data_IF_007774424718
#
_entry.id   IF_007774424718
#
_cell.length_a   1.000
_cell.length_b   1.000
_cell.length_c   1.000
_cell.angle_alpha   90.00
_cell.angle_beta   90.00
_cell.angle_gamma   90.00
#
_symmetry.space_group_name_H-M   'P 1'
#
loop_
_entity.id
_entity.type
_entity.pdbx_description
1 polymer ?
#
# COMPACT_ATOMS: atom_id res chain seq x y z
N UNK A 1 2.50 -8.97 -13.97
CA UNK A 1 3.12 -8.84 -12.83
C UNK A 1 4.22 -10.07 -12.52
N UNK A 2 5.33 -10.23 -11.58
CA UNK A 2 6.03 -11.03 -11.17
C UNK A 2 6.85 -10.77 -10.18
N UNK A 3 7.15 -11.60 -9.36
CA UNK A 3 8.20 -12.11 -8.65
C UNK A 3 9.15 -12.62 -8.43
N UNK A 4 10.36 -11.98 -9.04
CA UNK A 4 10.93 -12.43 -9.56
C UNK A 4 11.81 -14.01 -8.36
N UNK A 5 11.99 -14.76 -9.31
CA UNK A 5 12.64 -15.95 -8.67
C UNK A 5 11.66 -16.79 -7.56
N UNK A 6 10.39 -16.49 -7.76
CA UNK A 6 9.25 -16.91 -6.75
C UNK A 6 8.02 -17.62 -7.98
N UNK A 7 7.87 -19.00 -7.40
CA UNK A 7 6.61 -19.69 -7.60
C UNK A 7 5.35 -18.99 -6.98
N UNK A 8 5.51 -18.01 -6.13
CA UNK A 8 3.83 -17.49 -5.14
C UNK A 8 2.90 -16.91 -6.24
N UNK A 9 1.95 -17.32 -5.61
CA UNK A 9 0.95 -16.39 -6.44
C UNK A 9 1.21 -14.71 -6.85
N UNK A 10 1.25 -14.55 -7.77
CA UNK A 10 1.31 -12.96 -7.98
C UNK A 10 0.38 -12.29 -7.34
N UNK A 11 -0.82 -12.37 -6.62
CA UNK A 11 -1.71 -11.60 -5.76
C UNK A 11 -1.60 -12.22 -4.20
N UNK A 12 -1.25 -11.36 -3.42
CA UNK A 12 -1.56 -12.16 -2.27
C UNK A 12 -2.45 -11.76 -1.11
N UNK A 13 -3.18 -12.71 -1.14
CA UNK A 13 -4.51 -12.61 -0.16
C UNK A 13 -4.41 -12.83 1.80
N UNK A 14 -3.62 -11.70 2.13
CA UNK A 14 -3.09 -11.96 3.39
C UNK A 14 -2.83 -10.49 4.07
N UNK A 15 -3.87 -10.60 5.54
CA UNK A 15 -3.68 -9.53 6.33
C UNK A 15 -5.44 -9.00 7.00
N UNK A 16 -5.22 -8.25 8.14
CA UNK A 16 -6.79 -8.26 9.04
C UNK A 16 -7.23 -7.00 7.57
N UNK A 17 -8.37 -7.53 7.37
CA UNK A 17 -9.52 -6.57 7.34
C UNK A 17 -10.22 -5.77 8.31
N UNK A 18 -10.67 -4.85 8.08
CA UNK A 18 -11.97 -4.20 9.04
C UNK A 18 -12.64 -3.69 8.38
N UNK A 19 -13.94 -4.12 8.64
CA UNK A 19 -15.33 -3.84 7.68
C UNK A 19 -15.64 -2.90 7.60
N UNK A 20 -15.32 -1.71 8.44
CA UNK A 20 -15.83 -0.42 8.14
C UNK A 20 -14.97 0.95 7.39
N UNK A 21 -14.15 0.10 6.58
CA UNK A 21 -12.68 0.58 6.26
C UNK A 21 -12.95 0.47 4.59
N UNK A 22 -12.08 0.98 3.70
CA UNK A 22 -12.36 0.55 2.47
C UNK A 22 -10.98 -0.35 1.93
N UNK A 23 -11.40 -1.33 1.44
CA UNK A 23 -9.90 -2.22 0.89
C UNK A 23 -9.65 -1.61 -0.63
N UNK A 24 -8.04 -2.22 -1.02
CA UNK A 24 -7.93 -1.54 -1.72
C UNK A 24 -6.66 -2.72 -2.33
N UNK A 25 -6.33 -3.17 -3.56
CA UNK A 25 -4.96 -4.10 -4.21
C UNK A 25 -3.99 -2.64 -3.86
N UNK A 26 -3.08 -3.30 -3.34
CA UNK A 26 -1.58 -2.44 -3.25
C UNK A 26 -0.18 -3.43 -3.90
N UNK A 27 -0.16 -2.14 -5.40
CA UNK A 27 0.95 -3.29 -6.11
C UNK A 27 1.99 -2.72 -5.74
N UNK A 28 3.09 -3.17 -5.17
CA UNK A 28 4.34 -3.63 -4.47
C UNK A 28 5.57 -3.41 -5.72
N UNK A 29 6.31 -2.68 -6.08
CA UNK A 29 7.31 -2.59 -7.17
C UNK A 29 8.71 -2.32 -6.29
N UNK A 30 9.61 -2.80 -6.92
CA UNK A 30 11.61 -2.32 -6.65
C UNK A 30 12.00 -1.01 -7.46
N UNK A 31 10.84 -0.98 -8.56
CA UNK A 31 10.83 0.56 -9.47
C UNK A 31 9.56 1.80 -9.54
N UNK A 32 10.12 2.93 -9.12
CA UNK A 32 9.14 4.05 -9.07
C UNK A 32 8.42 3.81 -10.61
N UNK A 33 6.94 3.58 -10.12
CA UNK A 33 6.05 3.36 -11.57
C UNK A 33 5.12 4.52 -11.66
N UNK A 34 6.12 5.43 -13.10
CA UNK A 34 5.46 6.73 -13.10
C UNK A 34 3.91 6.58 -14.46
N UNK A 35 4.22 5.49 -14.79
CA UNK A 35 3.14 5.47 -16.00
C UNK A 35 1.13 4.97 -15.67
N UNK A 36 1.16 4.33 -14.18
CA UNK A 36 -0.19 4.27 -14.13
C UNK A 36 -1.03 3.42 -15.04
N UNK A 37 -0.68 2.68 -16.02
CA UNK A 37 -1.32 2.23 -17.36
C UNK A 37 -2.02 0.43 -16.25
N UNK A 38 -1.93 0.43 -15.57
CA UNK A 38 -2.30 -1.01 -14.67
C UNK A 38 -3.61 -0.87 -14.04
N UNK A 39 -4.64 -1.58 -14.59
CA UNK A 39 -5.73 -0.99 -13.61
C UNK A 39 -5.65 -2.82 -12.56
N UNK A 40 -5.12 -3.41 -12.36
CA UNK A 40 -5.24 -4.31 -11.22
C UNK A 40 -4.85 -3.77 -10.20
N UNK A 41 -4.48 -2.77 -9.98
CA UNK A 41 -4.42 -2.30 -8.47
C UNK A 41 -4.58 -1.04 -7.92
N UNK A 42 -4.95 -0.54 -6.80
CA UNK A 42 -5.68 0.54 -6.14
C UNK A 42 -4.83 1.68 -6.08
N UNK A 43 -3.74 1.07 -5.57
CA UNK A 43 -2.47 2.27 -5.46
C UNK A 43 -1.54 1.60 -5.65
N UNK A 44 -0.08 2.48 -5.29
CA UNK A 44 1.25 1.59 -6.01
C UNK A 44 2.49 2.43 -4.42
N UNK A 45 3.06 1.53 -4.14
CA UNK A 45 4.07 1.76 -2.95
C UNK A 45 5.24 0.29 -3.57
N UNK A 46 6.23 0.73 -2.86
CA UNK A 46 7.70 -0.12 -3.05
C UNK A 46 7.99 -1.30 -1.75
N UNK A 47 6.87 -1.20 -0.68
CA UNK A 47 6.89 -2.05 0.46
C UNK A 47 6.11 -2.82 0.92
N UNK A 48 4.76 -2.76 0.03
CA UNK A 48 3.47 -3.40 1.38
C UNK A 48 3.41 -5.04 0.99
N UNK A 49 4.04 -5.64 -0.46
CA UNK A 49 3.89 -6.98 -0.73
C UNK A 49 5.00 -7.32 0.00
N UNK A 50 6.35 -7.25 -0.05
CA UNK A 50 7.62 -7.27 0.97
C UNK A 50 6.55 -7.98 2.41
N UNK A 51 6.65 -6.58 3.28
CA UNK A 51 5.90 -6.93 4.49
C UNK A 51 5.20 -8.25 4.91
N UNK A 52 3.43 -8.06 4.06
CA UNK A 52 2.56 -8.65 4.09
C UNK A 52 3.70 -10.57 3.59
N UNK A 53 4.21 -10.48 2.79
CA UNK A 53 5.09 -11.74 2.60
C UNK A 53 5.58 -12.35 4.07
N UNK A 54 6.38 -11.43 4.53
CA UNK A 54 6.88 -12.03 5.23
C UNK A 54 6.16 -12.05 6.93
N UNK A 55 5.46 -11.10 7.11
CA UNK A 55 4.38 -11.77 8.15
C UNK A 55 3.22 -12.58 7.47
N UNK A 56 3.14 -12.87 6.62
CA UNK A 56 2.38 -14.20 6.09
C UNK A 56 3.42 -15.57 6.72
N UNK A 57 4.62 -15.57 6.03
CA UNK A 57 5.41 -16.69 6.50
C UNK A 57 5.79 -16.77 7.85
N UNK A 58 6.09 -15.61 9.00
CA UNK A 58 6.38 -15.56 10.45
C UNK A 58 4.76 -15.81 10.97
N UNK A 59 3.53 -16.14 10.52
CA UNK A 59 2.28 -16.16 10.97
C UNK A 59 1.82 -15.04 12.14
N UNK A 60 2.15 -13.77 11.29
CA UNK A 60 2.03 -12.45 12.23
C UNK A 60 0.78 -11.23 11.74
N UNK A 61 0.36 -11.22 12.50
CA UNK A 61 -0.84 -9.92 11.43
C UNK A 61 -0.55 -9.01 11.12
N UNK A 62 -0.95 -8.80 9.73
CA UNK A 62 -0.49 -7.36 9.19
C UNK A 62 -1.93 -6.66 8.59
N UNK A 63 -1.52 -5.72 9.10
CA UNK A 63 -2.81 -3.97 9.06
C UNK A 63 -2.02 -3.13 8.32
N UNK A 64 -1.83 -3.01 6.96
CA UNK A 64 -1.25 -1.94 6.38
C UNK A 64 -2.47 -0.49 5.54
N UNK A 65 -2.54 0.18 6.26
CA UNK A 65 -2.91 1.82 5.56
C UNK A 65 -1.95 2.83 4.85
N UNK A 66 -2.47 2.69 3.56
CA UNK A 66 -2.08 3.98 2.92
C UNK A 66 -2.72 5.42 2.47
N UNK A 67 -1.81 6.16 2.65
CA UNK A 67 -2.30 7.44 2.27
C UNK A 67 -2.11 7.84 0.76
N UNK A 68 -3.21 8.41 -0.07
CA UNK A 68 -2.48 8.47 -1.71
C UNK A 68 -1.89 9.72 -1.57
N UNK A 69 -0.76 9.88 -1.48
CA UNK A 69 -0.24 11.14 -2.22
C UNK A 69 0.01 12.23 -3.34
N UNK A 70 -0.52 11.58 -4.10
CA UNK A 70 -0.71 11.69 -5.33
C UNK A 70 -1.01 10.97 -6.53
N UNK A 71 -1.51 11.11 -7.78
CA UNK A 71 -2.10 9.93 -8.76
C UNK A 71 -0.50 9.57 -9.76
N UNK A 72 0.41 9.36 -9.22
CA UNK A 72 1.71 8.81 -9.09
C UNK A 72 2.21 9.33 -10.22
N UNK A 73 1.53 10.45 -11.00
CA UNK A 73 2.36 11.61 -12.22
C UNK A 73 3.53 12.13 -12.07
N UNK A 74 4.34 12.07 -10.91
CA UNK A 74 5.47 13.14 -10.69
C UNK A 74 5.47 13.37 -9.86
N UNK A 75 4.39 14.64 -8.81
CA UNK A 75 4.23 15.93 -8.52
C UNK A 75 3.80 15.12 -7.07
N UNK A 76 4.35 14.50 -6.74
CA UNK A 76 4.37 13.70 -5.13
C UNK A 76 6.04 15.12 -4.76
N UNK A 77 6.77 15.44 -4.84
CA UNK A 77 7.88 16.00 -4.77
C UNK A 77 7.11 17.62 -4.35
N UNK A 78 6.42 18.30 -5.25
CA UNK A 78 6.43 19.39 -4.78
C UNK A 78 5.76 20.01 -3.83
N UNK A 79 4.35 18.95 -3.02
CA UNK A 79 3.96 19.42 -2.39
C UNK A 79 3.98 18.22 -1.10
N UNK A 80 5.29 17.94 -0.74
CA UNK A 80 5.82 16.79 0.59
C UNK A 80 5.64 17.30 1.82
N UNK A 81 5.85 18.79 2.17
CA UNK A 81 5.54 19.29 3.44
C UNK A 81 3.77 19.22 3.57
N UNK A 82 3.29 19.41 2.80
CA UNK A 82 1.77 19.76 2.91
C UNK A 82 1.39 18.49 3.10
N UNK A 83 1.48 17.46 2.14
CA UNK A 83 0.99 16.31 2.12
C UNK A 83 1.47 15.16 3.45
N UNK A 84 2.88 15.07 3.69
CA UNK A 84 2.95 14.36 5.13
C UNK A 84 1.80 14.91 6.48
N UNK A 85 1.28 16.22 6.51
CA UNK A 85 0.77 16.83 7.58
C UNK A 85 -0.39 16.01 7.37
N UNK A 86 -0.99 16.35 5.80
CA UNK A 86 -2.26 15.30 6.00
C UNK A 86 -2.39 14.12 5.83
N UNK A 87 -1.19 13.56 5.42
CA UNK A 87 -1.09 11.98 5.68
C UNK A 87 -0.91 11.96 7.36
N UNK A 88 -0.56 12.27 7.74
CA UNK A 88 -0.72 11.97 9.54
C UNK A 88 -1.71 12.87 10.28
N UNK A 89 -2.82 13.50 9.62
CA UNK A 89 -3.83 13.98 10.15
C UNK A 89 -4.78 12.76 9.42
N UNK A 90 -5.16 12.29 8.27
CA UNK A 90 -5.64 10.93 7.52
C UNK A 90 -5.71 9.89 8.24
N UNK A 91 -4.38 9.29 8.86
CA UNK A 91 -4.15 8.12 9.57
C UNK A 91 -4.76 8.05 10.59
N UNK A 92 -4.30 9.76 11.28
CA UNK A 92 -4.49 9.23 12.62
C UNK A 92 -6.34 8.77 13.11
N UNK A 93 -6.71 9.72 12.48
CA UNK A 93 -8.36 9.35 12.08
C UNK A 93 -8.86 7.55 11.99
N UNK A 94 -8.35 7.34 11.19
CA UNK A 94 -8.60 5.87 10.90
C UNK A 94 -8.12 5.12 12.29
N UNK A 95 -6.86 5.53 12.63
CA UNK A 95 -6.48 4.68 13.73
C UNK A 95 -7.42 5.09 15.16
N UNK A 96 -8.02 6.39 15.18
CA UNK A 96 -8.95 6.41 16.47
C UNK A 96 -10.38 5.64 16.36
N UNK A 97 -10.50 5.47 14.90
CA UNK A 97 -11.96 4.56 14.55
C UNK A 97 -11.41 3.27 15.05
N UNK A 98 -10.70 2.40 15.38
CA UNK A 98 -10.24 1.34 15.49
C UNK A 98 -10.47 1.31 17.25
N UNK A 99 -10.53 2.10 17.78
CA UNK A 99 -10.74 2.19 19.59
C UNK A 99 -11.93 2.14 19.95
#
# INVERSE_FOLDING_TARGET
FETPFSDDPVVLDYGVSIEHLPKGVCGSGDQFEVEHRNPEYNVIDMEAFALAKISASESIDFLCFKYISDGADGSAADDWTVEVKKAAVALRKVLDSLS
#
